data_IF_038169096172
#
_entry.id   IF_038169096172
#
_cell.length_a   1.000
_cell.length_b   1.000
_cell.length_c   1.000
_cell.angle_alpha   90.00
_cell.angle_beta   90.00
_cell.angle_gamma   90.00
#
_symmetry.space_group_name_H-M   'P 1'
#
loop_
_entity.id
_entity.type
_entity.pdbx_description
1 polymer ?
#
# COMPACT_ATOMS: atom_id res chain seq x y z
N UNK A 1 20.99 5.62 -3.63
CA UNK A 1 19.90 5.50 -2.51
C UNK A 1 19.22 4.35 -1.73
N UNK A 2 19.72 4.40 -0.39
CA UNK A 2 18.72 2.83 0.50
C UNK A 2 17.76 2.94 1.01
N UNK A 3 17.25 1.76 1.10
CA UNK A 3 15.79 1.52 1.68
C UNK A 3 16.33 1.69 3.73
N UNK A 4 14.92 1.95 3.54
CA UNK A 4 15.47 2.08 5.69
C UNK A 4 14.64 1.10 6.12
N UNK A 5 14.57 0.31 6.98
CA UNK A 5 13.42 -0.60 7.77
C UNK A 5 13.57 0.18 9.15
N UNK A 6 12.86 -0.52 9.96
CA UNK A 6 12.33 -0.48 11.33
C UNK A 6 11.32 -1.80 11.87
N UNK A 7 11.95 -2.29 12.76
CA UNK A 7 10.95 -3.08 13.60
C UNK A 7 10.08 -2.71 14.59
N UNK A 8 8.28 -3.18 14.37
CA UNK A 8 7.61 -3.21 15.31
C UNK A 8 7.57 -3.88 16.55
N UNK A 9 7.35 -3.62 17.50
CA UNK A 9 7.28 -4.10 18.75
C UNK A 9 5.75 -4.34 18.78
N UNK A 10 5.34 -6.19 18.28
CA UNK A 10 3.79 -6.18 17.92
C UNK A 10 2.93 -6.59 19.00
N UNK A 11 3.47 -6.44 20.48
CA UNK A 11 2.25 -6.36 21.60
C UNK A 11 1.10 -6.02 21.48
N UNK A 12 0.40 -5.49 20.64
CA UNK A 12 -0.95 -5.10 20.87
C UNK A 12 -1.91 -5.28 19.10
N UNK A 13 -1.41 -6.49 18.34
CA UNK A 13 -2.05 -6.98 17.31
C UNK A 13 -3.40 -7.29 17.75
N UNK A 14 -4.27 -7.72 18.92
CA UNK A 14 -4.81 -8.13 19.56
C UNK A 14 -6.48 -6.96 19.09
N UNK A 15 -6.60 -6.93 17.90
CA UNK A 15 -7.51 -6.06 17.31
C UNK A 15 -9.05 -6.81 17.55
N UNK A 16 -10.04 -6.56 17.77
CA UNK A 16 -11.29 -6.56 17.83
C UNK A 16 -11.72 -7.12 16.47
N UNK A 17 -12.91 -7.29 16.11
CA UNK A 17 -13.91 -7.39 14.61
C UNK A 17 -13.74 -5.66 13.53
N UNK A 18 -13.64 -4.49 14.60
CA UNK A 18 -13.17 -3.13 13.88
C UNK A 18 -11.07 -3.15 14.43
N UNK A 19 -10.53 -2.89 13.78
CA UNK A 19 -9.21 -2.42 13.92
C UNK A 19 -9.28 -1.63 14.70
N UNK A 20 -8.61 -1.77 16.15
CA UNK A 20 -8.56 -0.19 17.22
C UNK A 20 -6.99 0.77 16.87
N UNK A 21 -7.89 1.78 15.84
CA UNK A 21 -6.96 2.41 15.56
C UNK A 21 -5.88 3.02 16.79
N UNK A 22 -6.70 3.65 17.59
CA UNK A 22 -5.85 4.25 19.02
C UNK A 22 -4.82 3.32 19.85
N UNK A 23 -5.38 2.17 19.91
CA UNK A 23 -4.38 1.02 20.56
C UNK A 23 -3.13 0.78 19.76
N UNK A 24 -2.86 1.11 18.44
CA UNK A 24 -2.16 0.44 16.88
C UNK A 24 -1.68 1.67 17.16
N UNK A 25 -1.84 2.55 17.22
CA UNK A 25 -0.90 4.21 16.60
C UNK A 25 0.17 4.19 17.27
N UNK A 26 0.17 4.20 18.63
CA UNK A 26 1.22 4.17 19.56
C UNK A 26 2.60 3.22 19.26
N UNK A 27 1.73 2.05 18.71
CA UNK A 27 3.07 1.07 18.61
C UNK A 27 3.44 1.33 16.71
N UNK A 28 3.23 2.08 16.36
CA UNK A 28 3.81 2.41 15.19
C UNK A 28 4.35 3.83 14.83
N UNK A 29 4.19 4.61 15.98
CA UNK A 29 4.87 5.93 16.05
C UNK A 29 6.48 6.32 15.62
N UNK A 30 7.40 5.44 16.61
CA UNK A 30 8.77 5.21 16.71
C UNK A 30 9.27 4.37 15.02
N UNK A 31 8.14 3.51 14.77
CA UNK A 31 9.24 2.48 13.88
C UNK A 31 8.43 3.37 12.42
N UNK A 32 7.52 4.57 12.13
CA UNK A 32 7.27 5.33 11.34
C UNK A 32 7.81 6.48 11.03
N UNK A 33 8.26 6.85 12.22
CA UNK A 33 9.18 8.31 12.10
C UNK A 33 10.75 7.77 11.83
N UNK A 34 11.04 6.66 12.14
CA UNK A 34 12.77 6.17 12.07
C UNK A 34 12.72 5.87 10.53
N UNK A 35 11.83 5.29 10.09
CA UNK A 35 11.91 4.72 8.58
C UNK A 35 11.77 6.17 7.83
N UNK A 36 10.84 7.38 7.81
CA UNK A 36 10.62 8.45 7.54
C UNK A 36 11.53 9.84 7.58
N UNK A 37 12.32 9.77 8.59
CA UNK A 37 13.32 10.79 8.80
C UNK A 37 14.47 11.25 7.65
N UNK A 38 14.86 10.05 7.21
CA UNK A 38 16.02 10.12 6.25
C UNK A 38 14.97 10.77 4.87
N UNK A 39 13.91 10.79 4.51
CA UNK A 39 12.96 11.38 3.61
C UNK A 39 12.78 12.98 4.27
N UNK A 40 12.54 13.32 5.35
CA UNK A 40 11.97 14.42 5.66
C UNK A 40 12.09 15.75 4.80
N UNK A 41 13.32 16.09 4.40
CA UNK A 41 13.51 17.58 3.32
C UNK A 41 12.83 17.00 1.64
N UNK A 42 12.40 16.34 1.85
CA UNK A 42 11.77 15.60 0.08
C UNK A 42 10.13 15.74 0.78
N UNK A 43 9.92 15.48 1.56
CA UNK A 43 8.13 15.17 2.15
C UNK A 43 7.60 16.77 2.52
N UNK A 44 8.90 17.67 3.12
CA UNK A 44 8.44 18.71 3.76
C UNK A 44 8.87 19.96 2.52
N UNK A 45 9.14 19.59 1.45
CA UNK A 45 9.63 20.49 0.26
C UNK A 45 8.34 20.85 -0.65
N UNK A 46 7.26 20.86 -0.09
CA UNK A 46 5.96 20.81 -0.54
C UNK A 46 4.59 21.40 0.08
N UNK A 47 3.66 22.02 -0.59
CA UNK A 47 2.30 22.73 -0.18
C UNK A 47 1.00 21.55 0.13
N UNK A 48 1.33 20.17 -0.52
CA UNK A 48 0.23 19.06 -0.42
C UNK A 48 1.40 17.88 -0.45
N UNK A 49 0.70 16.81 0.49
CA UNK A 49 0.80 15.48 0.47
C UNK A 49 -0.09 15.07 0.22
N UNK A 50 0.11 13.83 -1.00
CA UNK A 50 -0.57 12.63 -0.89
C UNK A 50 -0.33 11.60 -0.25
N UNK A 51 -0.60 10.42 0.81
CA UNK A 51 -0.58 9.57 1.25
C UNK A 51 -1.54 8.38 0.40
N UNK A 52 -1.25 7.53 -0.11
CA UNK A 52 -1.85 6.37 -1.29
C UNK A 52 -2.01 5.64 -0.88
N UNK A 53 -2.92 4.44 0.64
CA UNK A 53 -2.60 2.95 1.36
C UNK A 53 -3.22 2.22 -0.19
N UNK A 54 -2.67 0.98 0.22
CA UNK A 54 -2.90 -0.71 -0.16
C UNK A 54 -4.91 -0.18 0.17
N UNK A 55 -5.60 0.03 0.00
CA UNK A 55 -6.89 0.77 0.36
C UNK A 55 -8.21 -0.02 -0.91
N UNK A 56 -7.79 -0.84 -1.24
CA UNK A 56 -9.14 -1.95 -2.51
C UNK A 56 -9.89 -2.35 -2.45
N UNK A 57 -9.83 -2.66 -1.07
CA UNK A 57 -11.21 -3.20 -0.39
C UNK A 57 -11.69 -3.25 0.91
N UNK A 58 -12.37 -3.02 1.77
CA UNK A 58 -12.48 -3.28 3.00
C UNK A 58 -12.49 -4.63 3.56
N UNK A 59 -11.03 -4.66 3.56
CA UNK A 59 -10.51 -6.03 4.42
C UNK A 59 -9.87 -5.35 5.76
N UNK A 60 -9.99 -6.39 6.47
CA UNK A 60 -9.40 -6.37 8.03
C UNK A 60 -7.79 -6.27 7.89
N UNK A 61 -7.55 -5.09 8.76
CA UNK A 61 -6.16 -5.35 8.52
C UNK A 61 -5.42 -6.25 8.90
N UNK A 62 -5.46 -7.07 9.82
CA UNK A 62 -5.13 -8.13 10.51
C UNK A 62 -5.45 -9.32 9.18
N UNK A 63 -5.54 -9.06 8.05
CA UNK A 63 -5.59 -10.38 6.88
C UNK A 63 -4.23 -9.98 6.09
N UNK A 64 -3.65 -9.33 6.22
CA UNK A 64 -2.23 -8.62 5.46
C UNK A 64 -2.81 -8.04 3.58
N UNK A 65 -4.02 -7.95 3.38
CA UNK A 65 -4.65 -7.44 2.25
C UNK A 65 -4.46 -5.54 2.00
N UNK A 66 -4.88 -5.10 3.12
CA UNK A 66 -5.01 -4.05 3.12
C UNK A 66 -3.71 -3.12 4.15
N UNK A 67 -3.42 -1.58 4.11
CA UNK A 67 -2.67 -1.15 4.53
C UNK A 67 -2.84 -1.26 6.07
N UNK A 68 -2.32 -1.02 7.00
CA UNK A 68 -2.95 -0.67 8.47
C UNK A 68 -3.37 0.38 8.62
N UNK A 69 -4.78 0.92 9.11
CA UNK A 69 -4.93 2.31 9.28
C UNK A 69 -3.98 2.67 10.07
N UNK A 70 -3.61 2.63 11.17
CA UNK A 70 -2.91 2.90 12.00
C UNK A 70 -0.85 3.35 11.75
N UNK A 71 -0.82 2.78 10.82
CA UNK A 71 0.83 3.20 9.59
C UNK A 71 0.23 3.86 8.76
N UNK A 72 -0.94 4.15 8.65
CA UNK A 72 -1.21 5.51 7.71
C UNK A 72 -1.44 6.29 8.52
N UNK A 73 -2.05 6.29 9.69
CA UNK A 73 -2.57 7.39 10.69
C UNK A 73 -0.84 7.73 11.30
N UNK A 74 -0.08 6.81 11.75
CA UNK A 74 1.57 7.38 12.16
C UNK A 74 2.42 8.18 10.79
N UNK A 75 2.21 7.91 9.88
CA UNK A 75 2.56 8.90 8.46
C UNK A 75 2.12 9.59 8.70
N UNK A 76 0.67 10.36 9.03
CA UNK A 76 -0.53 11.79 8.87
C UNK A 76 -0.07 12.13 9.58
N UNK A 77 0.20 11.45 11.06
CA UNK A 77 0.88 12.54 12.39
C UNK A 77 2.26 12.82 12.34
N UNK A 78 3.30 12.44 11.51
CA UNK A 78 4.33 13.16 11.45
C UNK A 78 4.55 13.73 10.22
N UNK A 79 3.33 13.92 9.13
CA UNK A 79 3.55 14.79 8.34
C UNK A 79 2.90 15.87 8.80
N UNK A 80 1.75 15.66 9.46
CA UNK A 80 1.44 16.85 9.86
C UNK A 80 2.15 17.93 10.81
N UNK A 81 3.34 16.81 11.82
CA UNK A 81 4.06 17.39 12.88
C UNK A 81 5.12 18.50 12.22
N UNK A 82 5.74 17.86 10.61
CA UNK A 82 6.97 18.45 10.15
C UNK A 82 6.46 19.57 9.30
N UNK A 83 5.30 19.74 8.66
CA UNK A 83 5.28 21.05 7.81
C UNK A 83 3.47 21.16 7.76
N UNK A 84 3.60 22.39 7.32
CA UNK A 84 2.18 23.26 7.04
C UNK A 84 1.49 22.83 5.90
N UNK A 85 2.31 21.80 5.08
CA UNK A 85 1.69 20.84 4.08
C UNK A 85 -0.23 20.32 4.36
N UNK A 86 -0.85 20.44 3.26
CA UNK A 86 -2.15 19.64 3.26
C UNK A 86 -2.17 18.69 2.77
N UNK A 87 -2.24 17.42 4.05
CA UNK A 87 -2.14 16.03 3.77
C UNK A 87 -3.41 15.61 4.00
N UNK A 88 -3.37 14.38 2.67
CA UNK A 88 -4.26 13.79 2.18
C UNK A 88 -4.01 12.45 2.16
N UNK A 89 -5.26 11.52 2.53
CA UNK A 89 -5.27 10.18 2.68
C UNK A 89 -6.48 9.70 1.30
N UNK A 90 -6.12 9.23 0.08
CA UNK A 90 -6.41 8.96 -1.37
C UNK A 90 -6.34 7.53 -1.91
N UNK A 91 -7.05 7.04 -2.53
CA UNK A 91 -7.76 5.58 -2.79
C UNK A 91 -8.53 6.35 -3.80
N UNK A 92 -9.05 5.23 -4.92
CA UNK A 92 -9.93 5.40 -5.80
C UNK A 92 -11.15 4.23 -5.72
N UNK A 93 -12.41 4.81 -6.07
CA UNK A 93 -13.50 4.32 -6.24
C UNK A 93 -13.52 3.62 -7.61
N UNK A 94 -14.05 2.17 -7.31
CA UNK A 94 -14.20 1.22 -8.58
C UNK A 94 -15.76 1.23 -9.18
N UNK A 95 -15.64 0.22 -10.04
CA UNK A 95 -17.35 -0.22 -9.89
C UNK A 95 -17.83 -1.27 -9.39
N UNK A 96 -16.99 -2.29 -8.21
CA UNK A 96 -17.41 -2.81 -7.50
C UNK A 96 -17.36 -1.84 -5.70
N UNK A 97 -17.37 -0.88 -5.52
CA UNK A 97 -17.09 -0.48 -3.95
C UNK A 97 -16.09 1.33 -4.14
N UNK A 98 -17.33 2.08 -3.95
CA UNK A 98 -16.53 3.33 -3.62
C UNK A 98 -15.82 3.62 -2.49
N UNK A 99 -14.64 4.20 -2.56
CA UNK A 99 -13.18 4.25 -1.76
C UNK A 99 -14.09 5.04 -0.29
N UNK A 100 -14.86 5.85 -0.34
CA UNK A 100 -16.03 6.01 0.97
C UNK A 100 -16.39 4.86 1.81
N UNK A 101 -16.80 3.90 1.24
CA UNK A 101 -16.82 2.84 1.93
C UNK A 101 -15.70 2.21 2.63
N UNK A 102 -14.72 1.95 2.15
CA UNK A 102 -13.72 1.64 2.07
C UNK A 102 -12.58 2.40 3.02
N UNK A 103 -12.41 3.69 3.31
CA UNK A 103 -12.39 4.60 4.14
C UNK A 103 -13.13 4.19 5.56
N UNK A 104 -14.54 4.25 5.10
CA UNK A 104 -15.14 3.94 6.99
C UNK A 104 -15.04 3.31 7.23
N UNK A 105 -14.82 1.79 6.93
CA UNK A 105 -14.32 0.49 7.67
C UNK A 105 -12.81 0.43 8.18
N UNK A 106 -12.25 1.39 7.48
CA UNK A 106 -10.70 1.34 8.04
C UNK A 106 -10.50 2.68 8.66
N UNK A 107 -11.73 3.11 9.11
CA UNK A 107 -11.08 4.00 10.31
C UNK A 107 -10.47 5.36 9.74
N UNK A 108 -10.40 5.30 8.78
CA UNK A 108 -10.04 6.95 8.28
C UNK A 108 -10.40 7.81 8.37
N UNK A 109 -12.01 8.18 8.25
CA UNK A 109 -12.52 9.50 9.03
C UNK A 109 -12.14 10.09 10.46
N UNK A 110 -11.73 9.31 11.68
CA UNK A 110 -11.22 9.09 12.68
C UNK A 110 -9.62 9.61 12.84
N UNK A 111 -8.91 9.39 11.63
CA UNK A 111 -7.41 9.40 11.17
C UNK A 111 -7.48 10.93 10.69
N UNK A 112 -8.50 11.32 10.05
CA UNK A 112 -8.08 12.65 9.44
C UNK A 112 -8.74 13.81 10.21
N UNK A 113 -9.79 13.07 11.08
CA UNK A 113 -10.13 13.98 12.27
C UNK A 113 -9.17 14.76 13.18
N UNK A 114 -8.64 13.82 13.29
CA UNK A 114 -6.76 13.33 14.74
C UNK A 114 -6.26 14.51 13.99
N UNK A 115 -5.42 14.12 12.67
CA UNK A 115 -4.04 15.02 11.98
C UNK A 115 -4.66 15.98 11.02
N UNK A 116 -5.59 15.98 10.87
CA UNK A 116 -6.17 17.32 10.26
C UNK A 116 -6.20 17.02 8.58
N UNK A 117 -6.25 15.84 8.26
CA UNK A 117 -5.70 15.32 6.73
C UNK A 117 -7.22 15.76 6.22
N UNK A 118 -7.25 14.72 5.05
CA UNK A 118 -8.52 14.56 4.10
C UNK A 118 -8.70 12.99 3.55
N UNK A 119 -10.09 13.10 3.31
CA UNK A 119 -10.55 11.56 2.19
C UNK A 119 -10.46 11.91 0.89
N UNK A 120 -9.89 11.54 -0.30
CA UNK A 120 -10.12 12.14 -1.65
C UNK A 120 -10.21 10.61 -2.55
N UNK A 121 -11.03 11.01 -3.28
CA UNK A 121 -11.83 10.33 -4.27
C UNK A 121 -10.90 10.91 -5.63
N UNK A 122 -9.66 9.83 -5.85
CA UNK A 122 -9.27 9.75 -6.91
C UNK A 122 -10.04 9.62 -8.12
N UNK A 123 -11.10 9.00 -8.03
CA UNK A 123 -12.07 8.64 -9.22
C UNK A 123 -12.64 10.11 -9.76
N UNK A 124 -13.16 11.24 -8.81
CA UNK A 124 -13.63 12.40 -8.77
C UNK A 124 -13.11 13.12 -9.41
N UNK A 125 -11.62 12.70 -9.41
CA UNK A 125 -10.33 14.11 -9.46
C UNK A 125 -10.47 14.53 -11.11
N UNK A 126 -10.04 15.87 -11.46
CA UNK A 126 -9.67 16.15 -12.88
C UNK A 126 -8.00 15.63 -12.96
N UNK A 127 -8.38 14.91 -14.47
CA UNK A 127 -7.28 14.44 -14.84
C UNK A 127 -6.22 15.46 -16.03
N UNK A 128 -5.14 14.62 -16.21
CA UNK A 128 -4.20 15.16 -16.76
C UNK A 128 -3.06 14.36 -17.36
N UNK A 129 -3.28 14.16 -19.50
CA UNK A 129 -2.39 13.17 -19.78
C UNK A 129 -0.84 13.15 -20.06
N UNK A 130 -0.13 12.30 -19.66
CA UNK A 130 0.98 12.14 -19.88
C UNK A 130 1.57 10.77 -20.87
N UNK A 131 2.51 11.07 -21.50
CA UNK A 131 3.34 10.31 -22.16
C UNK A 131 4.40 9.91 -21.88
N UNK A 132 4.55 8.85 -21.29
CA UNK A 132 6.28 8.44 -21.69
C UNK A 132 6.30 6.93 -22.05
N UNK A 133 7.86 6.59 -21.72
CA UNK A 133 8.49 5.60 -22.61
C UNK A 133 8.26 4.78 -21.79
N UNK A 134 7.87 3.46 -21.86
CA UNK A 134 8.36 2.05 -21.37
C UNK A 134 8.68 1.15 -22.43
N UNK A 135 10.10 0.18 -22.07
CA UNK A 135 10.34 -0.31 -22.70
C UNK A 135 10.68 -0.22 -24.65
N UNK A 136 11.00 0.96 -24.94
CA UNK A 136 11.08 1.80 -25.87
C UNK A 136 9.65 1.92 -26.69
N UNK A 137 8.58 1.58 -26.01
CA UNK A 137 7.32 2.19 -26.40
C UNK A 137 6.72 3.09 -26.16
N UNK A 138 5.67 3.91 -26.54
CA UNK A 138 5.21 5.18 -25.92
C UNK A 138 3.87 5.03 -25.33
N UNK A 139 3.78 4.84 -24.53
CA UNK A 139 2.62 4.72 -23.46
C UNK A 139 2.04 6.23 -22.85
N UNK A 140 0.40 6.20 -23.07
CA UNK A 140 -0.53 6.95 -22.73
C UNK A 140 -1.09 6.57 -21.48
N UNK A 141 -1.18 7.62 -20.38
CA UNK A 141 -1.74 7.51 -18.87
C UNK A 141 -2.32 8.99 -18.81
N UNK A 142 -3.28 8.49 -18.28
CA UNK A 142 -5.06 9.66 -17.96
C UNK A 142 -4.52 9.93 -16.37
N UNK A 143 -3.91 10.73 -15.37
CA UNK A 143 -3.53 10.82 -14.24
C UNK A 143 -4.10 11.48 -13.22
N UNK A 144 -4.92 11.47 -12.12
CA UNK A 144 -5.35 12.46 -11.60
C UNK A 144 -4.53 13.35 -11.00
N UNK A 145 -5.07 15.00 -11.23
CA UNK A 145 -4.24 16.22 -10.94
C UNK A 145 -3.55 16.22 -9.86
N UNK A 146 -4.42 15.57 -8.45
CA UNK A 146 -3.76 15.66 -7.24
C UNK A 146 -2.84 15.10 -6.87
N UNK A 147 -2.34 13.53 -7.68
CA UNK A 147 -1.26 13.05 -7.69
C UNK A 147 -0.09 13.66 -8.83
N UNK A 148 -0.25 14.58 -9.50
CA UNK A 148 1.03 15.13 -10.27
C UNK A 148 1.09 16.63 -9.35
N UNK A 149 0.28 17.32 -8.61
CA UNK A 149 0.57 18.32 -7.88
C UNK A 149 0.79 18.54 -6.59
N UNK A 150 1.20 17.31 -6.03
CA UNK A 150 1.41 17.27 -4.22
C UNK A 150 3.05 15.97 -4.67
N UNK A 151 3.43 16.21 -3.30
CA UNK A 151 4.44 14.88 -2.67
C UNK A 151 3.49 13.42 -2.77
N UNK A 152 3.65 12.63 -3.09
CA UNK A 152 2.88 11.10 -3.24
C UNK A 152 3.86 10.41 -2.61
N UNK A 153 3.21 10.21 -1.06
CA UNK A 153 3.64 8.77 -0.55
C UNK A 153 2.74 7.32 -0.60
N UNK A 154 3.17 6.54 -1.45
CA UNK A 154 2.32 5.43 -1.34
C UNK A 154 2.48 4.09 -0.48
N UNK A 155 1.72 3.76 0.17
CA UNK A 155 1.88 2.70 1.37
C UNK A 155 1.61 1.36 1.00
N UNK A 156 1.82 0.65 0.27
CA UNK A 156 1.35 -0.77 -0.36
C UNK A 156 2.03 -1.68 1.11
N UNK A 157 1.01 -2.96 1.02
CA UNK A 157 0.81 -3.91 1.95
C UNK A 157 1.82 -4.68 1.31
N UNK A 158 2.77 -5.86 2.28
CA UNK A 158 3.47 -7.15 1.36
C UNK A 158 2.33 -8.47 1.34
N UNK A 159 1.87 -8.19 0.54
CA UNK A 159 1.64 -9.34 -0.58
C UNK A 159 1.39 -9.72 -1.82
N UNK A 160 0.97 -11.04 -2.16
CA UNK A 160 1.35 -11.16 -3.89
C UNK A 160 -0.10 -10.06 -4.40
N UNK A 161 -0.42 -10.53 -5.70
CA UNK A 161 -1.19 -10.05 -6.21
C UNK A 161 -1.46 -10.97 -7.54
N UNK A 162 -2.95 -10.80 -8.47
CA UNK A 162 -3.49 -11.88 -9.71
C UNK A 162 -2.43 -11.23 -10.72
N UNK A 163 -1.88 -9.85 -10.73
CA UNK A 163 -1.55 -9.26 -11.71
C UNK A 163 0.10 -9.42 -12.08
N UNK A 164 0.74 -10.02 -10.49
CA UNK A 164 1.96 -9.94 -10.57
C UNK A 164 2.28 -10.74 -9.25
N UNK A 165 4.19 -10.76 -8.71
CA UNK A 165 4.61 -11.50 -7.81
C UNK A 165 4.83 -10.64 -6.70
N UNK A 166 4.08 -9.45 -6.69
CA UNK A 166 3.56 -8.65 -5.54
C UNK A 166 2.89 -7.52 -5.85
N UNK A 167 1.89 -7.12 -4.88
CA UNK A 167 1.68 -5.64 -5.25
C UNK A 167 2.28 -4.69 -5.04
N UNK A 168 2.81 -4.29 -4.11
CA UNK A 168 4.02 -3.09 -4.35
C UNK A 168 3.57 -1.53 -4.50
N UNK A 169 4.09 -0.77 -4.69
CA UNK A 169 3.44 0.47 -4.91
C UNK A 169 3.82 0.96 -6.37
N UNK A 170 3.98 0.36 -7.06
CA UNK A 170 4.03 0.70 -8.86
C UNK A 170 2.80 0.39 -9.29
N UNK A 171 2.54 -0.83 -8.98
CA UNK A 171 0.92 -1.78 -8.94
C UNK A 171 0.19 -0.69 -8.29
N UNK A 172 0.18 -0.49 -7.17
CA UNK A 172 -0.73 0.26 -6.27
C UNK A 172 -1.28 1.72 -7.31
N UNK A 173 -0.03 2.58 -7.59
CA UNK A 173 0.01 3.97 -8.38
C UNK A 173 -0.83 3.21 -9.96
N UNK A 174 -0.45 2.29 -10.37
CA UNK A 174 -1.00 2.30 -11.83
C UNK A 174 -2.76 1.72 -12.12
N UNK A 175 -3.11 1.38 -10.77
CA UNK A 175 -4.73 0.96 -10.57
C UNK A 175 -5.27 2.48 -10.29
N UNK A 176 -4.47 3.46 -10.24
CA UNK A 176 -4.97 4.71 -9.87
C UNK A 176 -5.24 5.88 -11.71
N UNK A 177 -4.01 5.44 -12.30
CA UNK A 177 -4.49 5.88 -13.28
C UNK A 177 -5.16 4.53 -14.52
N UNK A 178 -5.76 5.94 -15.67
CA UNK A 178 -6.16 5.17 -16.72
C UNK A 178 -5.12 4.92 -18.35
N UNK A 179 -4.84 3.82 -18.81
CA UNK A 179 -4.11 3.86 -19.86
C UNK A 179 -5.03 2.71 -20.97
N UNK A 180 -4.75 2.85 -21.99
CA UNK A 180 -5.29 1.36 -23.00
C UNK A 180 -4.15 0.47 -23.14
N UNK A 181 -2.85 0.39 -22.38
CA UNK A 181 -1.49 -0.62 -22.23
C UNK A 181 -1.80 -1.50 -21.49
N UNK A 182 -1.16 -2.41 -20.83
CA UNK A 182 -1.55 -3.42 -20.13
C UNK A 182 -1.44 -2.90 -18.85
N UNK A 183 -2.28 -3.81 -17.67
CA UNK A 183 -1.41 -3.22 -16.12
C UNK A 183 -0.10 -3.10 -16.29
N UNK A 184 0.91 -4.07 -16.41
CA UNK A 184 2.45 -3.70 -16.07
C UNK A 184 3.07 -2.20 -16.31
N UNK A 185 2.82 -2.36 -17.91
CA UNK A 185 3.28 -1.05 -18.78
C UNK A 185 2.73 -0.24 -18.31
N UNK A 186 1.32 -0.19 -17.41
CA UNK A 186 0.96 0.89 -16.82
C UNK A 186 1.23 1.07 -15.76
N UNK A 187 1.58 0.46 -15.12
CA UNK A 187 2.26 0.54 -13.46
C UNK A 187 3.85 1.37 -13.65
N UNK A 188 4.19 0.85 -14.47
CA UNK A 188 5.70 1.12 -14.92
C UNK A 188 5.72 2.92 -15.20
N UNK A 189 4.25 3.34 -16.04
CA UNK A 189 4.17 4.63 -16.52
C UNK A 189 3.67 5.64 -15.65
N UNK A 190 2.77 4.82 -15.12
CA UNK A 190 2.45 5.89 -13.68
C UNK A 190 3.34 6.00 -12.88
N UNK A 191 4.05 5.27 -11.93
CA UNK A 191 5.03 5.58 -10.99
C UNK A 191 6.41 6.68 -11.85
N UNK A 192 6.62 6.49 -13.44
CA UNK A 192 6.96 7.48 -13.94
C UNK A 192 6.62 8.96 -14.55
N UNK A 193 5.88 9.06 -14.31
CA UNK A 193 4.43 10.03 -14.29
C UNK A 193 4.81 11.04 -12.66
N UNK A 194 3.63 10.18 -12.10
CA UNK A 194 4.01 10.70 -11.07
C UNK A 194 5.22 10.98 -9.62
N UNK A 195 5.49 10.12 -9.99
CA UNK A 195 7.44 10.37 -9.77
C UNK A 195 7.07 10.31 -7.86
N UNK A 196 6.90 9.24 -7.26
CA UNK A 196 6.12 9.58 -5.77
C UNK A 196 7.99 9.56 -5.30
N UNK A 197 7.36 10.52 -3.75
CA UNK A 197 8.83 10.73 -2.71
C UNK A 197 9.23 9.73 -2.84
N UNK A 198 8.57 8.62 -2.00
CA UNK A 198 8.92 7.04 -1.63
C UNK A 198 7.73 6.34 -1.21
N UNK A 199 7.94 4.87 -1.42
CA UNK A 199 6.92 4.21 -0.53
C UNK A 199 7.12 4.14 0.99
N UNK A 200 6.32 3.58 1.38
CA UNK A 200 6.56 2.54 2.94
C UNK A 200 5.45 1.50 2.58
N UNK A 201 6.39 0.66 2.61
CA UNK A 201 6.06 -1.08 2.63
C UNK A 201 5.52 -0.93 4.20
N UNK A 202 4.03 -1.39 3.91
CA UNK A 202 3.44 -2.14 5.37
C UNK A 202 3.78 -3.82 6.04
N UNK A 203 4.66 -4.21 6.20
CA UNK A 203 4.45 -5.71 6.51
C UNK A 203 4.69 -5.97 8.19
N UNK A 204 4.04 -5.20 8.53
CA UNK A 204 3.60 -5.36 9.79
C UNK A 204 2.74 -6.49 9.71
N UNK A 205 2.23 -6.83 8.92
CA UNK A 205 0.90 -8.25 8.59
C UNK A 205 1.19 -8.09 7.02
N UNK A 206 2.11 -9.40 6.97
CA UNK A 206 2.37 -9.80 5.67
C UNK A 206 1.28 -10.91 5.21
N UNK A 207 0.59 -10.87 3.80
CA UNK A 207 -0.09 -12.10 3.26
C UNK A 207 0.88 -12.78 2.61
N UNK A 208 0.60 -14.41 2.78
CA UNK A 208 1.76 -15.31 2.25
C UNK A 208 0.97 -16.51 2.02
N UNK A 209 -0.11 -16.74 1.73
CA UNK A 209 -0.85 -17.94 1.71
C UNK A 209 -1.89 -17.89 2.66
N UNK A 210 -1.89 -17.07 4.43
CA UNK A 210 -1.95 -17.06 5.15
C UNK A 210 -1.50 -15.59 6.03
N UNK A 211 -2.23 -15.18 6.65
CA UNK A 211 -1.46 -13.44 7.34
C UNK A 211 -0.59 -13.81 8.39
N UNK A 212 0.58 -13.32 8.46
CA UNK A 212 1.47 -13.66 8.95
C UNK A 212 2.31 -12.38 9.55
N UNK A 213 2.50 -11.89 10.75
CA UNK A 213 2.66 -10.90 11.57
C UNK A 213 4.30 -10.97 11.07
N UNK A 214 5.06 -10.18 10.74
CA UNK A 214 6.20 -9.79 9.97
C UNK A 214 7.06 -8.25 10.50
N UNK A 215 5.95 -7.78 11.29
CA UNK A 215 6.23 -6.67 12.45
C UNK A 215 7.42 -5.52 12.13
N UNK A 216 6.78 -5.13 10.70
CA UNK A 216 8.47 -4.14 9.71
C UNK A 216 7.78 -3.56 8.73
N UNK A 217 8.22 -2.12 8.95
CA UNK A 217 7.88 -1.17 8.07
C UNK A 217 9.39 -1.07 7.21
N UNK A 218 9.36 -0.50 5.79
CA UNK A 218 9.96 -0.17 5.23
C UNK A 218 10.45 0.52 4.17
N UNK A 219 10.83 2.05 4.25
CA UNK A 219 10.95 2.97 3.56
C UNK A 219 12.18 3.57 2.37
N UNK A 220 11.39 3.69 1.11
CA UNK A 220 12.33 3.87 0.46
C UNK A 220 12.13 4.79 -1.56
N UNK A 221 13.07 4.83 -2.24
CA UNK A 221 12.38 4.94 -3.51
C UNK A 221 11.67 3.76 -3.54
N UNK A 222 10.41 3.59 -4.58
CA UNK A 222 9.12 2.95 -4.75
C UNK A 222 9.64 1.53 -5.58
N UNK A 223 10.66 1.45 -6.36
CA UNK A 223 10.91 0.44 -7.25
C UNK A 223 11.61 -0.61 -6.53
N UNK A 224 12.56 0.16 -5.53
CA UNK A 224 13.52 -0.34 -4.79
C UNK A 224 12.48 -1.55 -3.11
N UNK A 225 11.68 -0.45 -3.07
CA UNK A 225 10.45 -1.36 -2.18
C UNK A 225 10.26 -2.00 -2.75
N UNK A 226 9.68 -2.15 -3.90
CA UNK A 226 9.06 -3.26 -4.48
C UNK A 226 9.89 -4.28 -4.69
N UNK A 227 11.16 -4.40 -5.44
CA UNK A 227 12.27 -5.55 -5.07
C UNK A 227 12.21 -5.88 -3.49
N UNK A 228 12.26 -4.96 -2.77
CA UNK A 228 12.59 -5.80 -1.52
C UNK A 228 11.23 -7.05 -1.09
N UNK A 229 10.10 -6.45 -1.27
CA UNK A 229 8.92 -6.93 -1.25
C UNK A 229 8.91 -8.38 -2.36
N UNK A 230 9.53 -8.22 -3.16
CA UNK A 230 9.38 -9.43 -4.14
C UNK A 230 10.59 -10.66 -3.60
N UNK A 231 11.40 -9.91 -3.20
CA UNK A 231 12.30 -11.02 -2.41
C UNK A 231 12.06 -11.56 -1.31
N UNK A 232 11.33 -10.87 -0.37
CA UNK A 232 10.89 -11.57 1.08
C UNK A 232 9.52 -12.49 0.57
N UNK A 233 8.97 -12.31 -0.24
CA UNK A 233 8.19 -13.41 -0.79
C UNK A 233 8.27 -14.56 -2.08
N UNK A 234 9.84 -14.54 -1.48
CA UNK A 234 10.69 -15.47 -2.46
C UNK A 234 10.48 -15.30 -3.65
N UNK A 235 9.85 -14.10 -4.23
CA UNK A 235 9.99 -13.97 -5.82
C UNK A 235 10.99 -13.36 -6.82
N UNK A 236 11.23 -14.21 -8.13
CA UNK A 236 12.33 -13.13 -8.58
C UNK A 236 12.31 -11.60 -9.20
N UNK A 237 13.03 -10.86 -8.97
CA UNK A 237 12.70 -9.45 -10.00
C UNK A 237 12.46 -9.38 -12.03
N UNK A 238 13.48 -10.65 -12.09
CA UNK A 238 13.37 -11.23 -13.20
C UNK A 238 12.30 -11.89 -13.91
N UNK A 239 11.46 -12.10 -12.86
CA UNK A 239 9.78 -12.83 -13.29
C UNK A 239 8.82 -11.76 -13.43
N UNK A 240 9.16 -10.54 -12.61
CA UNK A 240 8.12 -9.36 -12.12
C UNK A 240 8.37 -8.29 -13.38
N UNK A 241 7.42 -8.13 -15.01
CA UNK A 241 7.56 -7.60 -15.73
C UNK A 241 7.71 -5.75 -15.15
N UNK A 242 7.12 -5.63 -14.18
CA UNK A 242 7.22 -4.18 -13.97
C UNK A 242 7.99 -3.76 -13.44
N UNK A 243 8.93 -4.70 -12.38
CA UNK A 243 10.13 -4.59 -12.00
C UNK A 243 11.33 -4.33 -13.00
N UNK A 244 11.41 -5.57 -13.65
CA UNK A 244 12.35 -5.36 -14.99
C UNK A 244 12.45 -4.20 -15.96
N UNK A 245 11.25 -3.77 -16.20
CA UNK A 245 11.12 -2.44 -16.97
C UNK A 245 11.55 -1.60 -15.81
N UNK A 246 11.53 -1.26 -14.99
CA UNK A 246 12.16 -0.34 -13.89
C UNK A 246 13.97 -0.37 -13.63
N UNK A 247 13.92 -0.92 -13.77
CA UNK A 247 15.79 -1.48 -13.37
C UNK A 247 16.41 -1.86 -14.63
N UNK A 248 15.65 -2.46 -15.80
CA UNK A 248 16.37 -2.38 -17.18
C UNK A 248 17.11 -3.64 -16.77
N UNK A 249 18.24 -4.19 -17.20
CA UNK A 249 19.09 -5.49 -17.65
C UNK A 249 19.48 -5.47 -16.28
N UNK A 250 20.12 -4.68 -15.71
CA UNK A 250 20.84 -4.53 -14.05
C UNK A 250 20.05 -4.88 -13.03
N UNK A 251 20.45 -6.06 -12.49
CA UNK A 251 19.71 -6.23 -11.28
C UNK A 251 20.49 -5.82 -10.19
N UNK A 252 19.71 -5.00 -9.36
CA UNK A 252 19.49 -3.35 -8.63
C UNK A 252 20.31 -3.70 -7.37
N UNK A 253 21.44 -3.28 -7.12
CA UNK A 253 21.95 -3.25 -5.63
C UNK A 253 21.37 -2.60 -4.82
N UNK A 254 20.63 -3.22 -3.74
CA UNK A 254 19.88 -2.53 -2.82
C UNK A 254 20.67 -2.14 -1.64
N UNK A 255 20.95 -1.59 -1.08
CA UNK A 255 21.07 -1.68 0.14
C UNK A 255 20.46 -1.47 1.36
N UNK A 256 19.67 -1.83 2.48
CA UNK A 256 19.02 -1.81 3.45
C UNK A 256 19.50 -1.87 5.14
N UNK A 257 18.91 -0.70 5.35
CA UNK A 257 19.45 -0.08 6.32
C UNK A 257 18.53 0.51 8.07
N UNK A 258 19.33 -0.56 8.83
CA UNK A 258 18.18 -0.76 10.07
C UNK A 258 18.00 1.03 10.74
N UNK A 259 17.23 1.23 10.85
CA UNK A 259 16.76 2.43 11.40
C UNK A 259 16.53 3.21 13.10
N UNK A 260 16.00 1.60 13.59
CA UNK A 260 15.83 1.60 14.66
C UNK A 260 14.12 1.74 14.76
N UNK A 261 13.64 1.44 15.71
CA UNK A 261 12.07 1.64 15.88
C UNK A 261 11.66 1.27 17.40
N UNK A 262 10.98 0.09 17.68
CA UNK A 262 10.29 -0.52 18.80
C UNK A 262 10.57 -1.87 19.09
N UNK A 263 10.66 -2.34 17.89
CA UNK A 263 11.11 -3.90 17.61
C UNK A 263 12.76 -3.96 17.78
N UNK A 264 12.82 -5.15 17.55
CA UNK A 264 14.37 -5.61 17.26
C UNK A 264 14.49 -5.22 15.67
N UNK A 265 16.30 -5.30 15.45
CA UNK A 265 16.57 -4.97 14.69
C UNK A 265 16.08 -6.13 13.38
N UNK A 266 15.77 -5.73 12.21
CA UNK A 266 15.43 -6.72 10.84
C UNK A 266 16.21 -6.99 10.70
N UNK A 267 16.45 -8.67 10.71
CA UNK A 267 17.22 -9.07 9.80
C UNK A 267 16.47 -9.75 8.59
N UNK A 268 16.62 -9.26 7.19
CA UNK A 268 16.05 -9.73 6.14
C UNK A 268 16.01 -11.13 5.84
N UNK A 269 17.17 -12.42 6.07
CA UNK A 269 17.36 -13.43 5.97
C UNK A 269 16.23 -14.25 6.68
N UNK A 270 16.32 -13.84 8.29
CA UNK A 270 15.16 -14.27 8.91
C UNK A 270 14.10 -14.03 8.53
N UNK A 271 13.36 -12.85 8.57
CA UNK A 271 12.16 -12.33 8.25
C UNK A 271 11.77 -13.57 6.88
N UNK A 272 12.51 -13.56 5.91
CA UNK A 272 12.12 -14.41 4.44
C UNK A 272 12.09 -15.53 4.64
N UNK A 273 12.60 -16.31 5.54
CA UNK A 273 12.71 -17.60 5.97
C UNK A 273 11.18 -17.99 7.04
N UNK A 274 10.23 -16.95 7.61
CA UNK A 274 9.32 -16.52 7.92
C UNK A 274 8.08 -16.62 7.25
N UNK A 275 8.53 -16.02 6.16
CA UNK A 275 7.39 -15.96 4.90
C UNK A 275 7.45 -16.93 4.01
N UNK A 276 6.60 -17.93 3.90
CA UNK A 276 6.60 -19.07 3.42
C UNK A 276 6.37 -18.88 1.72
N UNK A 277 6.26 -19.44 0.84
CA UNK A 277 5.97 -19.02 -0.97
C UNK A 277 4.38 -18.50 -1.07
N UNK A 278 4.35 -17.15 -1.18
CA UNK A 278 2.96 -17.29 -0.98
C UNK A 278 1.88 -17.01 -1.93
N UNK A 279 0.71 -17.68 -2.01
CA UNK A 279 -0.52 -17.77 -3.47
C UNK A 279 -0.95 -16.89 -2.79
N UNK A 280 -2.30 -16.34 -3.46
CA UNK A 280 -3.24 -15.53 -3.33
C UNK A 280 -4.20 -16.52 -2.70
N UNK A 281 -5.22 -15.94 -1.65
CA UNK A 281 -6.04 -16.52 -1.01
C UNK A 281 -6.66 -18.01 -2.37
N UNK A 282 -7.30 -18.81 -2.17
CA UNK A 282 -7.29 -19.92 -3.05
C UNK A 282 -8.99 -18.95 -3.47
N UNK A 283 -9.38 -18.72 -5.22
CA UNK A 283 -10.60 -18.64 -5.62
C UNK A 283 -11.36 -19.35 -4.38
N UNK A 284 -12.61 -18.85 -3.79
CA UNK A 284 -13.23 -18.87 -2.58
C UNK A 284 -14.52 -20.21 -3.27
N UNK A 285 -13.98 -21.30 -2.66
CA UNK A 285 -14.96 -22.18 -3.13
C UNK A 285 -16.50 -22.21 -2.29
N UNK A 286 -16.94 -21.22 -1.47
CA UNK A 286 -17.51 -20.97 -0.35
C UNK A 286 -19.13 -21.42 -1.07
N UNK A 287 -19.70 -22.69 -0.61
CA UNK A 287 -20.61 -23.33 -0.96
C UNK A 287 -22.39 -22.21 -1.47
N UNK A 288 -22.37 -21.81 -2.64
CA UNK A 288 -23.35 -21.44 -2.81
C UNK A 288 -24.19 -20.98 -2.27
N UNK A 289 -24.75 -21.82 -1.15
CA UNK A 289 -26.07 -21.32 -0.09
C UNK A 289 -25.24 -20.29 1.32
N UNK A 290 -23.66 -20.21 1.67
CA UNK A 290 -22.95 -19.35 2.23
C UNK A 290 -23.11 -17.85 1.53
N UNK A 291 -22.88 -18.36 0.47
CA UNK A 291 -22.82 -16.96 -0.98
C UNK A 291 -23.89 -16.00 -0.72
N UNK A 292 -25.37 -17.47 -1.07
CA UNK A 292 -26.65 -16.33 -0.60
C UNK A 292 -26.95 -15.56 0.49
N UNK A 293 -26.54 -16.29 1.55
CA UNK A 293 -27.13 -15.74 3.28
C UNK A 293 -25.63 -14.79 3.29
N UNK A 294 -24.72 -14.74 3.19
CA UNK A 294 -24.17 -13.31 3.15
C UNK A 294 -24.89 -11.83 2.37
N UNK A 295 -24.96 -12.85 1.05
CA UNK A 295 -25.58 -11.62 0.18
C UNK A 295 -27.45 -10.90 0.48
N UNK A 296 -28.25 -11.60 1.17
CA UNK A 296 -29.15 -11.55 1.97
C UNK A 296 -28.74 -10.67 3.19
N UNK A 297 -27.56 -10.91 3.93
CA UNK A 297 -27.42 -10.13 5.29
C UNK A 297 -26.82 -8.94 4.67
N UNK A 298 -25.54 -8.94 4.05
CA UNK A 298 -25.46 -7.54 3.50
C UNK A 298 -26.32 -6.07 3.14
N UNK A 299 -27.66 -7.32 2.43
CA UNK A 299 -29.06 -5.93 1.83
C UNK A 299 -29.38 -5.61 3.11
N UNK A 300 -29.87 -6.44 4.73
CA UNK A 300 -30.76 -5.78 5.73
C UNK A 300 -29.62 -5.17 6.64
N UNK A 301 -28.32 -5.56 6.62
CA UNK A 301 -27.47 -4.53 8.00
C UNK A 301 -26.44 -3.81 6.75
N UNK A 302 -26.53 -3.54 5.62
CA UNK A 302 -26.05 -2.54 4.94
C UNK A 302 -24.68 -2.83 5.08
N UNK A 303 -24.00 -3.94 5.59
CA UNK A 303 -22.40 -3.91 5.33
C UNK A 303 -22.32 -4.89 4.01
N UNK A 304 -20.78 -4.32 3.72
CA UNK A 304 -19.86 -4.52 2.40
C UNK A 304 -20.04 -6.38 2.60
N UNK A 305 -20.31 -7.25 1.60
CA UNK A 305 -20.15 -8.57 1.59
C UNK A 305 -18.68 -8.75 1.96
N UNK A 306 -18.20 -9.78 2.74
CA UNK A 306 -16.94 -9.72 3.15
C UNK A 306 -15.81 -10.47 1.80
N UNK A 307 -14.66 -9.90 1.51
CA UNK A 307 -13.85 -10.30 0.07
C UNK A 307 -13.99 -11.85 -0.56
N UNK A 308 -13.30 -12.21 0.70
CA UNK A 308 -13.55 -14.11 0.31
C UNK A 308 -15.03 -14.40 -0.09
N UNK A 309 -16.04 -13.79 -0.29
CA UNK A 309 -17.04 -14.15 -1.37
C UNK A 309 -17.78 -13.65 -2.65
N UNK A 310 -16.94 -12.92 -2.68
CA UNK A 310 -16.89 -12.34 -4.48
C UNK A 310 -15.94 -12.75 -5.32
N UNK A 311 -14.94 -13.47 -4.92
CA UNK A 311 -13.82 -14.07 -6.04
C UNK A 311 -14.75 -15.35 -6.90
N UNK A 312 -16.03 -15.05 -6.98
CA UNK A 312 -16.83 -16.42 -7.66
C UNK A 312 -17.35 -15.61 -8.91
N UNK A 313 -16.91 -14.58 -9.56
CA UNK A 313 -17.56 -14.29 -10.99
C UNK A 313 -15.89 -14.34 -12.02
#
# INVERSE_FOLDING_TARGET
MSVHVAGVDATDRRGGWIADTDARLASFESPARSVLEPYVSSLTATDRITIVPDAHYPFHPSTGMVTDPAVVGSIADHLAGWTEADVAIAGASDDRIAFDRTAEYLSYPDIVERFGAEIVDLADESRRNSVVTVDNEQVSVSVPERLLDSTVVVVPTLRPTETGPVAGGMRALGRLVSSAADADSTAVAATRTVEPALSVLDATTAYAGDPIAADTLFAGPTQRVDAIASSLLERSIEEDPVLRSAFGVEEPSITVENTGGTGPDVDLTTLRRRLPNGELPPRDETHPAVTLAYRLYARVAGDAVPPQLESGR
#
